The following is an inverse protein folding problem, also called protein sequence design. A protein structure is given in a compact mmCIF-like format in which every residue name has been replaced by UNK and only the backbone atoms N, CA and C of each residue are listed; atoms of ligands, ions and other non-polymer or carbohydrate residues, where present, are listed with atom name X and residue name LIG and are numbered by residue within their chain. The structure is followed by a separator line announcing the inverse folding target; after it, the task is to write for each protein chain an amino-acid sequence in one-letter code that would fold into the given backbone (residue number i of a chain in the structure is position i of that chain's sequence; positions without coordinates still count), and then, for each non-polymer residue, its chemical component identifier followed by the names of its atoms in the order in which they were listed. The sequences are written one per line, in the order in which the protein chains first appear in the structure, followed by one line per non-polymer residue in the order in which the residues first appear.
data_IF_902749249472
#
_entry.id   IF_902749249472
#
_cell.length_a   1.000
_cell.length_b   1.000
_cell.length_c   1.000
_cell.angle_alpha   90.00
_cell.angle_beta   90.00
_cell.angle_gamma   90.00
#
_symmetry.space_group_name_H-M   'P 1'
#
loop_
_entity.id
_entity.type
_entity.pdbx_description
1 polymer ?
#
# COMPACT_ATOMS: atom_id res chain seq x y z
N UNK A 1 0.26 -16.06 -18.61
CA UNK A 1 0.54 -15.39 -17.30
C UNK A 1 0.01 -13.91 -18.12
N UNK A 2 -1.15 -13.69 -17.74
CA UNK A 2 -2.14 -12.80 -18.60
C UNK A 2 -1.55 -11.50 -17.44
N UNK A 3 -1.49 -10.20 -18.41
CA UNK A 3 -1.09 -9.04 -17.81
C UNK A 3 -1.65 -8.75 -16.65
N UNK A 4 -0.85 -8.63 -15.90
CA UNK A 4 -0.75 -8.02 -14.36
C UNK A 4 -1.12 -6.75 -14.40
N UNK A 5 -2.59 -6.56 -14.37
CA UNK A 5 -3.28 -5.37 -13.63
C UNK A 5 -2.53 -4.80 -12.83
N UNK A 6 -1.49 -3.11 -12.84
CA UNK A 6 -0.48 -3.10 -11.54
C UNK A 6 -1.07 -2.95 -10.30
N UNK A 7 -1.78 -3.96 -9.70
CA UNK A 7 -2.90 -3.57 -8.57
C UNK A 7 -1.67 -4.52 -7.56
N UNK A 8 -1.33 -3.23 -6.74
CA UNK A 8 -0.84 -3.42 -5.81
C UNK A 8 -2.12 -3.47 -4.17
N UNK A 9 -1.82 -4.79 -3.65
CA UNK A 9 -1.94 -4.97 -1.95
C UNK A 9 -1.31 -4.26 -0.73
N UNK A 10 -1.60 -3.24 -0.15
CA UNK A 10 -0.71 -2.87 0.96
C UNK A 10 -1.47 -2.95 2.52
N UNK A 11 -1.41 -4.22 3.12
CA UNK A 11 -1.49 -4.23 4.28
C UNK A 11 -1.07 -4.16 5.40
N UNK A 12 -1.47 -3.19 6.28
CA UNK A 12 -1.17 -3.50 7.57
C UNK A 12 -1.99 -4.04 8.81
N UNK A 13 -1.63 -5.07 9.46
CA UNK A 13 -2.02 -6.34 10.22
C UNK A 13 -2.45 -6.02 11.58
N UNK A 14 -3.66 -6.45 12.10
CA UNK A 14 -3.93 -6.62 13.83
C UNK A 14 -3.45 -5.18 14.53
N UNK A 15 -3.43 -3.99 14.34
CA UNK A 15 -2.63 -2.64 15.18
C UNK A 15 -3.79 -1.93 16.06
N UNK A 16 -3.50 -1.09 16.84
CA UNK A 16 -3.90 -0.66 17.39
C UNK A 16 -2.61 0.73 18.20
N UNK A 17 -2.86 2.17 18.14
CA UNK A 17 -4.06 2.48 17.01
C UNK A 17 -3.88 2.10 15.55
N UNK A 18 -5.29 2.26 14.81
CA UNK A 18 -5.16 1.84 13.06
C UNK A 18 -3.92 2.20 12.47
N UNK A 19 -3.13 1.83 12.09
CA UNK A 19 -1.97 1.98 11.46
C UNK A 19 -2.07 2.86 9.87
N UNK A 20 -1.83 3.73 9.78
CA UNK A 20 -1.90 4.44 8.20
C UNK A 20 -1.32 4.03 7.49
N UNK A 21 -1.35 3.95 5.88
CA UNK A 21 -0.56 3.68 4.84
C UNK A 21 -0.65 4.96 4.19
N UNK A 22 1.27 4.96 3.79
CA UNK A 22 1.35 6.42 2.99
C UNK A 22 2.10 5.92 1.81
N UNK A 23 1.96 5.64 0.34
CA UNK A 23 3.04 5.08 -0.50
C UNK A 23 2.93 6.10 -2.02
N UNK A 24 4.88 5.81 -2.53
CA UNK A 24 5.49 6.56 -2.76
C UNK A 24 6.46 5.81 -4.04
N UNK A 25 6.47 6.60 -5.13
CA UNK A 25 6.97 6.30 -6.10
C UNK A 25 8.51 7.15 -6.48
N UNK A 26 9.57 7.28 -6.06
CA UNK A 26 10.28 8.78 -5.86
C UNK A 26 10.36 9.61 -4.90
N UNK A 27 9.29 10.39 -5.34
CA UNK A 27 8.70 11.71 -4.74
C UNK A 27 7.32 11.70 -4.71
N UNK A 28 7.03 11.28 -6.03
CA UNK A 28 5.19 11.50 -5.89
C UNK A 28 4.58 10.19 -4.75
N UNK A 29 3.60 11.04 -4.30
CA UNK A 29 2.82 10.24 -3.30
C UNK A 29 1.65 9.39 -4.17
N UNK A 30 1.39 8.27 -3.79
CA UNK A 30 0.42 7.45 -4.23
C UNK A 30 -0.82 7.72 -4.29
N UNK A 31 -1.83 7.87 -4.96
CA UNK A 31 -3.10 7.83 -4.22
C UNK A 31 -4.03 6.32 -4.09
N UNK A 32 -4.54 5.66 -3.09
CA UNK A 32 -5.28 4.83 -2.69
C UNK A 32 -6.57 4.67 -3.64
N UNK A 33 -6.94 3.38 -4.68
CA UNK A 33 -7.98 3.46 -5.04
C UNK A 33 -9.34 2.96 -3.91
N UNK A 34 -8.92 2.13 -3.17
CA UNK A 34 -9.53 1.51 -2.05
C UNK A 34 -8.85 1.76 -0.83
N UNK A 35 -9.56 1.67 0.30
CA UNK A 35 -9.24 1.47 1.21
C UNK A 35 -9.87 1.29 2.56
N UNK A 36 -9.44 0.11 3.63
CA UNK A 36 -10.73 -0.27 3.86
C UNK A 36 -10.15 -1.13 5.22
N UNK A 37 -10.51 -0.42 6.63
CA UNK A 37 -10.37 -0.61 7.81
C UNK A 37 -11.65 -1.99 8.46
N UNK A 38 -10.86 -3.14 8.94
CA UNK A 38 -11.54 -3.81 9.41
C UNK A 38 -11.34 -4.34 10.72
N UNK A 39 -12.05 -4.29 11.75
CA UNK A 39 -12.09 -5.27 12.82
C UNK A 39 -11.12 -6.62 13.02
N UNK A 40 -9.79 -7.09 13.96
CA UNK A 40 -9.14 -8.67 13.88
C UNK A 40 -10.32 -9.19 14.85
N UNK A 41 -10.35 -10.30 14.80
CA UNK A 41 -10.58 -11.18 15.74
C UNK A 41 -10.74 -11.31 16.80
N UNK A 42 -9.34 -10.50 17.61
CA UNK A 42 -9.57 -9.98 19.03
C UNK A 42 -10.19 -8.79 19.55
N UNK A 43 -11.44 -8.93 18.62
CA UNK A 43 -11.96 -7.51 18.56
C UNK A 43 -11.45 -5.84 19.58
N UNK A 44 -10.32 -5.81 19.01
CA UNK A 44 -9.25 -4.79 19.54
C UNK A 44 -8.81 -4.25 18.85
N UNK A 45 -7.89 -4.73 17.94
CA UNK A 45 -7.13 -4.54 17.00
C UNK A 45 -7.64 -4.23 15.41
N UNK A 46 -7.36 -3.49 14.13
CA UNK A 46 -7.74 -3.19 13.46
C UNK A 46 -6.75 -3.54 12.18
N UNK A 47 -7.24 -4.16 11.30
CA UNK A 47 -6.57 -4.31 9.77
C UNK A 47 -6.64 -3.64 8.81
N UNK A 48 -5.81 -2.58 8.69
CA UNK A 48 -5.84 -1.73 7.41
C UNK A 48 -5.51 -1.97 5.96
N UNK A 49 -6.16 -2.57 5.04
CA UNK A 49 -5.89 -2.71 3.45
C UNK A 49 -6.20 -1.35 2.78
N UNK A 50 -5.05 -1.05 2.18
CA UNK A 50 -5.52 0.08 0.67
C UNK A 50 -4.74 -0.73 -0.29
N UNK A 51 -5.36 -0.39 -1.64
CA UNK A 51 -5.39 -0.72 -2.76
C UNK A 51 -4.13 0.08 -4.06
N UNK A 52 -3.63 -0.43 -4.64
CA UNK A 52 -2.99 0.97 -5.45
C UNK A 52 -3.21 0.51 -6.70
N UNK A 53 -3.75 0.93 -7.48
CA UNK A 53 -3.42 0.87 -9.15
C UNK A 53 -2.66 1.68 -9.95
N UNK A 54 -1.49 0.96 -10.35
CA UNK A 54 -0.62 1.92 -11.15
C UNK A 54 -0.75 2.11 -12.83
N UNK A 55 -1.69 3.17 -13.12
CA UNK A 55 -2.00 3.62 -14.50
C UNK A 55 -1.37 4.68 -14.68
N UNK A 56 -0.57 5.16 -15.46
CA UNK A 56 0.72 4.40 -16.50
C UNK A 56 1.33 3.23 -15.79
N UNK A 57 1.69 2.57 -16.63
CA UNK A 57 2.11 1.57 -15.53
C UNK A 57 3.55 2.12 -15.56
N UNK A 58 4.34 1.81 -13.96
CA UNK A 58 5.76 2.38 -13.94
C UNK A 58 6.53 1.53 -13.41
N UNK A 59 8.06 1.40 -13.62
CA UNK A 59 8.76 0.96 -12.65
C UNK A 59 9.99 1.81 -11.73
N UNK A 60 9.41 0.79 -10.55
CA UNK A 60 10.55 1.71 -9.96
C UNK A 60 10.68 1.08 -8.03
N UNK A 61 11.17 2.17 -7.21
CA UNK A 61 10.74 1.68 -5.76
C UNK A 61 9.50 2.12 -5.21
N UNK A 62 8.71 1.45 -4.85
CA UNK A 62 7.62 1.73 -4.09
C UNK A 62 8.16 1.90 -2.70
N UNK A 63 7.89 2.77 -2.13
CA UNK A 63 8.14 3.27 -0.54
C UNK A 63 6.73 3.14 -0.04
N UNK A 64 6.36 2.37 1.23
CA UNK A 64 5.34 2.53 1.99
C UNK A 64 5.49 3.15 3.41
N UNK A 65 5.30 4.08 3.79
CA UNK A 65 5.38 4.20 5.23
C UNK A 65 4.09 3.84 5.88
N UNK A 66 4.00 3.05 7.26
CA UNK A 66 3.02 2.59 8.50
C UNK A 66 3.09 3.27 9.48
N UNK A 67 2.06 4.55 9.36
CA UNK A 67 2.07 5.42 10.91
C UNK A 67 0.93 4.77 11.78
N UNK A 68 1.34 4.61 13.00
CA UNK A 68 0.49 4.67 14.02
C UNK A 68 0.79 5.95 15.08
N UNK A 69 0.36 6.86 14.18
CA UNK A 69 -0.34 8.59 15.41
C UNK A 69 0.99 8.65 15.28
N UNK A 70 1.57 9.12 16.40
CA UNK A 70 2.87 10.07 16.30
C UNK A 70 3.66 9.35 17.05
N UNK A 71 3.36 8.15 17.56
CA UNK A 71 3.84 7.11 18.20
C UNK A 71 4.88 6.30 17.47
N UNK A 72 5.17 5.38 16.37
CA UNK A 72 5.64 4.48 15.33
C UNK A 72 5.41 5.29 14.20
N UNK A 73 6.03 4.57 13.49
CA UNK A 73 6.77 4.87 11.76
C UNK A 73 7.13 3.30 11.64
N UNK A 74 7.11 2.90 10.78
CA UNK A 74 7.76 1.37 9.82
C UNK A 74 7.90 2.19 8.69
N UNK A 75 8.94 2.03 7.86
CA UNK A 75 8.93 1.98 6.04
C UNK A 75 9.54 0.84 5.39
N UNK A 76 8.77 0.57 4.42
CA UNK A 76 9.25 -0.53 3.34
C UNK A 76 9.57 -0.08 2.58
N UNK A 77 10.22 -0.61 1.43
CA UNK A 77 10.63 -0.61 0.21
C UNK A 77 10.58 -1.77 -0.58
N UNK A 78 9.84 -2.00 -1.90
CA UNK A 78 9.65 -2.77 -2.52
C UNK A 78 10.03 -2.24 -3.98
N UNK A 79 10.91 -3.43 -5.06
CA UNK A 79 10.82 -2.94 -6.31
C UNK A 79 9.84 -3.38 -6.68
N UNK A 80 9.21 -2.70 -7.61
CA UNK A 80 8.03 -2.67 -8.78
C UNK A 80 8.78 -2.38 -10.50
N UNK A 81 7.83 -3.57 -10.73
CA UNK A 81 8.23 -3.56 -12.00
C UNK A 81 6.86 -3.60 -12.82
N UNK A 82 6.11 -2.85 -13.46
CA UNK A 82 4.77 -2.58 -14.25
C UNK A 82 5.21 -2.47 -15.54
N UNK A 83 4.95 -3.05 -15.95
CA UNK A 83 5.14 -2.97 -17.75
C UNK A 83 4.05 -3.17 -18.52
N UNK A 84 3.41 -2.06 -19.07
CA UNK A 84 2.01 -2.31 -19.61
C UNK A 84 2.58 -2.79 -21.34
N UNK A 85 1.71 -3.31 -21.71
CA UNK A 85 1.61 -3.67 -23.14
C UNK A 85 1.91 -2.08 -24.05
N UNK A 86 3.35 -1.82 -24.50
CA UNK A 86 3.17 -0.95 -26.11
C UNK A 86 2.49 -1.81 -26.82
N UNK A 87 1.45 -1.31 -27.05
CA UNK A 87 0.85 -2.04 -28.53
C UNK A 87 1.26 -1.01 -29.83
#
# INVERSE_FOLDING_TARGET
MNETDCIYNVTAQCSLPVTHIDCFIGKAPLTFTSNRILNCSDGKTFTNSAELILDPPVTGKLKCNFTMDSLFSDKRTIKIKCEGKVS
#
